data_IF_417197699186
#
_entry.id   IF_417197699186
#
_cell.length_a   1.000
_cell.length_b   1.000
_cell.length_c   1.000
_cell.angle_alpha   90.00
_cell.angle_beta   90.00
_cell.angle_gamma   90.00
#
_symmetry.space_group_name_H-M   'P 1'
#
loop_
_entity.id
_entity.type
_entity.pdbx_description
1 polymer ?
#
# COMPACT_ATOMS: atom_id res chain seq x y z
N UNK A 1 -23.35 -21.10 -0.99
CA UNK A 1 -23.55 -19.83 -0.91
C UNK A 1 -23.93 -18.90 -1.77
N UNK A 2 -24.47 -17.88 -1.64
CA UNK A 2 -25.53 -17.00 -2.55
C UNK A 2 -24.41 -16.31 -3.40
N UNK A 3 -24.72 -15.98 -4.40
CA UNK A 3 -23.79 -14.59 -4.89
C UNK A 3 -24.27 -13.42 -4.62
N UNK A 4 -23.38 -12.34 -4.54
CA UNK A 4 -23.40 -11.02 -4.57
C UNK A 4 -24.16 -10.48 -5.54
N UNK A 5 -25.20 -9.89 -5.54
CA UNK A 5 -25.86 -9.06 -6.69
C UNK A 5 -24.79 -7.94 -7.00
N UNK A 6 -23.70 -7.48 -6.09
CA UNK A 6 -22.66 -6.73 -6.75
C UNK A 6 -21.67 -7.00 -7.70
N UNK A 7 -21.25 -8.53 -7.57
CA UNK A 7 -21.09 -9.66 -8.84
C UNK A 7 -21.48 -9.45 -9.86
N UNK A 8 -22.81 -10.01 -9.68
CA UNK A 8 -23.91 -9.62 -10.96
C UNK A 8 -23.43 -8.24 -11.72
N UNK A 9 -24.06 -7.39 -11.00
CA UNK A 9 -24.04 -5.54 -11.46
C UNK A 9 -22.61 -5.58 -11.89
N UNK A 10 -21.45 -5.35 -11.24
CA UNK A 10 -20.26 -5.32 -12.25
C UNK A 10 -19.55 -6.48 -13.41
N UNK A 11 -20.41 -7.46 -13.41
CA UNK A 11 -20.14 -7.93 -14.49
C UNK A 11 -21.23 -7.18 -16.22
N UNK A 12 -22.32 -6.92 -15.38
CA UNK A 12 -23.37 -6.10 -16.37
C UNK A 12 -22.78 -4.88 -16.73
N UNK A 13 -21.65 -4.01 -15.88
CA UNK A 13 -21.03 -3.15 -16.30
C UNK A 13 -20.31 -3.05 -17.58
N UNK A 14 -19.89 -4.33 -17.61
CA UNK A 14 -18.79 -4.58 -18.83
C UNK A 14 -19.62 -4.14 -20.27
N UNK A 15 -21.02 -3.88 -20.42
CA UNK A 15 -21.65 -4.15 -21.41
C UNK A 15 -21.71 -2.66 -21.43
N UNK A 16 -21.54 -1.45 -20.95
CA UNK A 16 -21.20 -0.51 -21.31
C UNK A 16 -20.01 0.35 -22.09
N UNK A 17 -19.78 1.04 -22.64
CA UNK A 17 -18.71 1.67 -23.74
C UNK A 17 -17.66 2.29 -22.37
N UNK A 18 -18.92 3.31 -21.75
CA UNK A 18 -18.10 3.87 -20.66
C UNK A 18 -17.56 3.48 -19.31
N UNK A 19 -16.88 3.12 -18.91
CA UNK A 19 -16.82 2.85 -17.51
C UNK A 19 -16.87 3.92 -16.37
N UNK A 20 -17.70 4.39 -15.85
CA UNK A 20 -17.91 5.05 -14.22
C UNK A 20 -16.71 4.46 -13.57
N UNK A 21 -15.68 4.83 -13.55
CA UNK A 21 -14.47 4.39 -12.25
C UNK A 21 -15.02 4.10 -10.92
N UNK A 22 -15.04 5.32 -10.50
CA UNK A 22 -15.39 5.27 -8.83
C UNK A 22 -17.09 4.76 -8.70
N UNK A 23 -17.60 3.99 -9.23
CA UNK A 23 -18.68 3.08 -9.59
C UNK A 23 -18.13 2.22 -9.36
N UNK A 24 -17.41 1.41 -10.16
CA UNK A 24 -16.79 0.30 -10.45
C UNK A 24 -15.90 -0.23 -9.10
N UNK A 25 -15.05 1.01 -8.81
CA UNK A 25 -14.07 0.88 -7.61
C UNK A 25 -14.94 0.42 -6.25
N UNK A 26 -15.98 1.20 -6.08
CA UNK A 26 -17.66 0.52 -5.01
C UNK A 26 -17.72 -0.82 -5.33
N UNK A 27 -18.18 -1.10 -6.30
CA UNK A 27 -18.55 -2.53 -6.39
C UNK A 27 -17.35 -3.48 -5.91
N UNK A 28 -15.88 -3.46 -6.96
CA UNK A 28 -15.05 -3.60 -6.72
C UNK A 28 -14.47 -4.21 -4.90
N UNK A 29 -14.79 -3.26 -4.17
CA UNK A 29 -14.84 -3.28 -2.88
C UNK A 29 -15.58 -3.77 -1.64
N UNK A 30 -16.72 -3.57 -2.48
CA UNK A 30 -17.79 -4.51 -1.74
C UNK A 30 -17.47 -6.09 -2.26
N UNK A 31 -17.38 -6.15 -3.20
CA UNK A 31 -16.90 -7.56 -3.65
C UNK A 31 -15.99 -8.19 -2.81
N UNK A 32 -14.77 -7.60 -3.01
CA UNK A 32 -13.52 -7.66 -2.61
C UNK A 32 -13.87 -8.39 -0.87
N UNK A 33 -14.89 -7.47 0.23
CA UNK A 33 -14.71 -7.73 1.42
C UNK A 33 -15.91 -8.98 1.75
N UNK A 34 -17.07 -8.63 1.01
CA UNK A 34 -18.01 -9.55 1.22
C UNK A 34 -18.43 -10.95 0.92
N UNK A 35 -17.63 -10.75 -0.47
CA UNK A 35 -17.75 -12.25 -1.73
C UNK A 35 -17.21 -13.21 -1.14
N UNK A 36 -17.63 -14.16 -1.96
CA UNK A 36 -17.09 -15.80 -1.86
C UNK A 36 -15.95 -16.09 -3.03
N UNK A 37 -15.12 -17.45 -2.97
CA UNK A 37 -14.58 -18.23 -4.29
C UNK A 37 -15.94 -18.13 -5.33
N UNK A 38 -16.91 -18.59 -5.37
CA UNK A 38 -18.10 -18.26 -6.47
C UNK A 38 -17.75 -16.74 -7.43
N UNK A 39 -18.39 -15.30 -6.59
CA UNK A 39 -18.04 -14.15 -7.08
C UNK A 39 -16.52 -14.44 -7.63
N UNK A 40 -15.41 -15.17 -7.13
CA UNK A 40 -14.40 -14.49 -7.78
C UNK A 40 -13.75 -15.63 -8.87
N UNK A 41 -14.67 -16.79 -9.27
CA UNK A 41 -14.95 -17.49 -10.08
C UNK A 41 -15.76 -16.82 -11.45
N UNK A 42 -16.91 -16.29 -11.15
CA UNK A 42 -17.34 -15.54 -12.04
C UNK A 42 -16.87 -14.46 -12.77
N UNK A 43 -16.02 -13.47 -11.66
CA UNK A 43 -15.06 -12.48 -12.63
C UNK A 43 -14.07 -12.82 -13.24
N UNK A 44 -13.26 -14.03 -12.73
CA UNK A 44 -12.14 -14.48 -13.49
C UNK A 44 -12.45 -14.83 -15.10
N UNK A 45 -13.78 -14.95 -15.42
CA UNK A 45 -14.26 -15.73 -16.50
C UNK A 45 -14.74 -14.48 -17.39
N UNK A 46 -15.44 -13.00 -16.48
CA UNK A 46 -15.48 -12.03 -17.34
C UNK A 46 -14.24 -11.20 -17.72
N UNK A 47 -13.11 -11.30 -16.70
CA UNK A 47 -11.59 -11.00 -17.10
C UNK A 47 -11.43 -11.12 -18.28
N UNK A 48 -11.42 -12.55 -18.27
CA UNK A 48 -10.81 -12.96 -19.10
C UNK A 48 -11.41 -13.01 -20.69
N UNK A 49 -12.72 -12.18 -20.69
CA UNK A 49 -13.03 -11.96 -21.89
C UNK A 49 -12.33 -10.65 -22.85
N UNK A 50 -12.03 -9.46 -21.56
CA UNK A 50 -11.19 -8.50 -21.94
C UNK A 50 -10.22 -8.27 -20.95
N UNK A 51 -9.04 -8.68 -21.15
CA UNK A 51 -7.91 -8.53 -19.79
C UNK A 51 -7.45 -7.35 -19.56
N UNK A 52 -7.55 -6.37 -20.57
CA UNK A 52 -6.79 -4.95 -20.22
C UNK A 52 -7.36 -4.31 -20.35
N UNK A 53 -8.63 -4.39 -20.13
CA UNK A 53 -9.89 -3.38 -20.24
C UNK A 53 -10.76 -3.82 -18.86
N UNK A 54 -10.38 -4.96 -18.22
CA UNK A 54 -11.29 -5.42 -17.00
C UNK A 54 -10.40 -5.69 -15.89
N UNK A 55 -8.58 -5.12 -15.94
CA UNK A 55 -7.65 -4.80 -14.97
C UNK A 55 -8.16 -5.00 -13.60
N UNK A 56 -9.54 -4.01 -13.31
CA UNK A 56 -10.28 -3.71 -11.94
C UNK A 56 -10.58 -5.21 -11.25
N UNK A 57 -11.01 -5.68 -12.11
CA UNK A 57 -11.64 -7.58 -11.79
C UNK A 57 -10.76 -8.03 -10.89
N UNK A 58 -9.41 -7.57 -11.42
CA UNK A 58 -8.19 -8.69 -10.23
C UNK A 58 -8.32 -8.32 -8.87
N UNK A 59 -8.67 -7.41 -8.36
CA UNK A 59 -8.75 -6.79 -7.27
C UNK A 59 -9.80 -8.15 -6.13
N UNK A 60 -10.54 -8.13 -6.27
CA UNK A 60 -11.52 -9.07 -5.85
C UNK A 60 -11.24 -10.64 -6.00
N UNK A 61 -10.98 -11.08 -7.34
CA UNK A 61 -10.23 -12.53 -7.77
C UNK A 61 -9.30 -12.90 -6.85
N UNK A 62 -8.18 -12.01 -6.58
CA UNK A 62 -7.13 -11.97 -5.55
C UNK A 62 -7.31 -12.48 -4.08
N UNK A 63 -8.18 -11.30 -3.53
CA UNK A 63 -8.62 -11.58 -2.53
C UNK A 63 -9.23 -12.55 -2.10
N UNK A 64 -10.24 -13.16 -2.84
CA UNK A 64 -10.99 -13.86 -2.62
C UNK A 64 -10.75 -15.24 -3.30
N UNK A 65 -9.64 -15.43 -3.68
CA UNK A 65 -9.09 -16.40 -4.91
C UNK A 65 -8.45 -17.24 -3.68
N UNK A 66 -7.85 -18.57 -4.20
CA UNK A 66 -7.67 -19.52 -3.39
C UNK A 66 -6.47 -20.12 -4.70
N UNK A 67 -5.68 -21.08 -4.23
CA UNK A 67 -4.79 -21.80 -4.94
C UNK A 67 -5.23 -22.37 -6.32
N UNK A 68 -6.18 -22.81 -6.67
CA UNK A 68 -6.81 -23.52 -7.64
C UNK A 68 -7.27 -22.62 -8.75
N UNK A 69 -7.67 -21.65 -8.17
CA UNK A 69 -7.97 -19.93 -8.94
C UNK A 69 -6.92 -19.72 -9.20
N UNK A 70 -5.69 -19.28 -8.81
CA UNK A 70 -4.43 -18.99 -9.16
C UNK A 70 -3.84 -20.00 -10.33
N UNK A 71 -3.80 -21.05 -9.86
CA UNK A 71 -3.61 -21.92 -11.02
C UNK A 71 -4.58 -22.14 -12.32
N UNK A 72 -5.68 -21.90 -12.33
CA UNK A 72 -6.19 -21.36 -13.37
C UNK A 72 -6.41 -20.16 -14.16
N UNK A 73 -5.59 -19.04 -13.54
CA UNK A 73 -5.44 -17.95 -14.07
C UNK A 73 -4.24 -18.10 -14.72
N UNK A 74 -3.02 -18.82 -13.68
CA UNK A 74 -1.73 -18.89 -14.66
C UNK A 74 -1.88 -19.65 -15.73
N UNK A 75 -2.86 -20.66 -16.03
CA UNK A 75 -2.96 -21.80 -16.91
C UNK A 75 -3.58 -20.21 -18.53
N UNK A 76 -4.14 -19.64 -18.02
CA UNK A 76 -5.05 -18.56 -19.37
C UNK A 76 -4.30 -17.26 -19.30
N UNK A 77 -3.10 -17.00 -18.12
CA UNK A 77 -2.52 -15.68 -18.67
C UNK A 77 -0.52 -15.68 -18.77
N UNK A 78 -0.60 -17.18 -18.68
CA UNK A 78 0.90 -17.21 -18.61
C UNK A 78 1.22 -18.33 -20.06
N UNK A 79 2.12 -17.73 -20.70
CA UNK A 79 2.65 -18.77 -21.84
C UNK A 79 4.11 -18.50 -22.04
N UNK A 80 4.59 -19.63 -22.21
CA UNK A 80 6.30 -20.31 -22.26
C UNK A 80 7.16 -19.38 -21.53
N UNK A 81 6.42 -19.04 -19.95
CA UNK A 81 7.77 -18.45 -18.85
C UNK A 81 7.75 -17.08 -19.03
N UNK A 82 6.63 -16.29 -19.73
CA UNK A 82 6.04 -15.26 -19.84
C UNK A 82 4.53 -15.47 -19.70
N UNK A 83 4.18 -13.83 -19.09
CA UNK A 83 2.67 -13.33 -19.41
C UNK A 83 2.11 -13.12 -20.84
N UNK A 84 0.74 -13.70 -21.35
CA UNK A 84 0.38 -13.42 -22.62
C UNK A 84 0.78 -11.57 -23.16
N UNK A 85 0.30 -11.50 -24.94
CA UNK A 85 0.84 -10.17 -25.18
C UNK A 85 -1.08 -9.86 -24.14
N UNK A 86 -1.07 -8.42 -24.16
CA UNK A 86 -1.67 -7.77 -23.41
C UNK A 86 -2.68 -7.96 -22.43
N UNK A 87 -1.97 -9.04 -21.46
CA UNK A 87 -1.95 -9.40 -20.39
C UNK A 87 -1.96 -8.42 -19.05
N UNK A 88 -2.59 -7.45 -17.99
CA UNK A 88 -2.22 -6.82 -16.97
C UNK A 88 -0.97 -7.53 -16.10
N UNK A 89 0.13 -6.16 -15.68
CA UNK A 89 0.68 -7.40 -14.61
C UNK A 89 1.00 -7.57 -13.36
N UNK A 90 -0.74 -7.05 -13.01
CA UNK A 90 -1.04 -7.38 -11.78
C UNK A 90 -2.27 -9.08 -11.13
N UNK A 91 -1.80 -9.62 -12.36
CA UNK A 91 -2.10 -11.13 -12.52
C UNK A 91 -0.68 -11.43 -11.92
N UNK A 92 0.60 -10.83 -11.87
CA UNK A 92 1.90 -11.52 -11.07
C UNK A 92 1.47 -11.49 -10.00
N UNK A 93 0.92 -10.34 -9.13
CA UNK A 93 0.73 -9.81 -7.69
C UNK A 93 -0.60 -10.72 -7.32
N UNK A 94 -1.37 -10.75 -8.53
CA UNK A 94 -2.57 -11.92 -7.65
C UNK A 94 -1.95 -13.45 -7.75
N UNK A 95 -1.50 -14.16 -8.43
CA UNK A 95 -0.17 -15.15 -8.76
C UNK A 95 -0.16 -15.31 -7.16
N UNK A 96 0.87 -14.73 -6.90
CA UNK A 96 1.51 -14.77 -5.73
C UNK A 96 1.07 -13.90 -4.51
N UNK A 97 0.08 -13.39 -4.20
CA UNK A 97 -0.99 -13.32 -3.21
C UNK A 97 -1.97 -14.06 -3.25
N UNK A 98 -2.37 -14.61 -3.84
CA UNK A 98 -3.38 -16.32 -3.75
C UNK A 98 -2.20 -17.57 -3.11
N UNK A 99 -0.71 -17.42 -3.53
CA UNK A 99 0.26 -18.48 -2.82
C UNK A 99 0.27 -19.66 -3.95
N UNK A 100 0.62 -19.00 -5.29
CA UNK A 100 0.84 -20.08 -6.27
C UNK A 100 1.83 -20.51 -6.05
N UNK A 101 2.85 -21.22 -5.48
CA UNK A 101 4.29 -21.11 -5.18
C UNK A 101 5.13 -21.81 -6.88
N UNK A 102 4.17 -22.71 -7.72
CA UNK A 102 5.01 -22.90 -8.83
C UNK A 102 5.23 -21.37 -9.45
N UNK A 103 4.67 -20.36 -9.50
CA UNK A 103 5.12 -19.20 -9.83
C UNK A 103 6.35 -18.02 -9.73
N UNK A 104 6.91 -18.63 -8.75
CA UNK A 104 8.14 -18.02 -7.97
C UNK A 104 9.66 -17.88 -9.17
N UNK A 105 10.06 -19.35 -9.94
CA UNK A 105 10.63 -18.64 -11.27
C UNK A 105 9.80 -17.50 -12.14
N UNK A 106 8.73 -17.49 -12.15
CA UNK A 106 8.21 -16.56 -13.54
C UNK A 106 8.52 -15.42 -12.85
N UNK A 107 7.89 -14.76 -11.65
CA UNK A 107 8.11 -13.52 -10.77
C UNK A 107 9.25 -13.26 -10.86
N UNK A 108 10.02 -13.98 -10.43
CA UNK A 108 12.12 -13.61 -10.44
C UNK A 108 12.61 -12.73 -11.87
N UNK A 109 11.97 -13.65 -12.50
CA UNK A 109 11.86 -13.13 -14.08
C UNK A 109 11.92 -12.12 -14.30
N UNK A 110 10.48 -11.61 -13.67
CA UNK A 110 10.56 -10.14 -13.67
C UNK A 110 11.11 -9.20 -12.80
N UNK A 111 11.18 -9.68 -11.92
CA UNK A 111 12.52 -9.06 -10.85
C UNK A 111 13.77 -8.94 -11.22
N UNK A 112 14.20 -9.69 -12.25
CA UNK A 112 15.92 -9.80 -12.03
C UNK A 112 16.64 -9.55 -12.98
N UNK A 113 15.51 -8.85 -14.18
CA UNK A 113 15.59 -8.90 -15.92
C UNK A 113 15.95 -7.11 -15.55
N UNK A 114 17.55 -7.42 -15.64
CA UNK A 114 18.13 -6.25 -16.37
C UNK A 114 17.89 -5.92 -18.30
N UNK A 115 17.07 -5.54 -18.54
CA UNK A 115 17.30 -4.55 -19.64
C UNK A 115 16.75 -4.19 -21.14
N UNK A 116 15.12 -4.93 -20.65
CA UNK A 116 13.79 -4.58 -21.64
C UNK A 116 12.72 -3.65 -21.32
N UNK A 117 13.31 -2.25 -20.64
CA UNK A 117 13.00 -1.48 -19.90
C UNK A 117 12.34 -0.22 -21.37
N UNK A 118 11.24 -0.84 -21.63
CA UNK A 118 9.75 0.00 -22.36
C UNK A 118 9.19 0.78 -21.22
N UNK A 119 8.77 1.91 -21.30
CA UNK A 119 7.80 2.76 -20.16
C UNK A 119 6.67 1.28 -19.41
N UNK A 120 7.11 0.47 -19.64
CA UNK A 120 6.17 -0.28 -18.71
C UNK A 120 6.85 -1.75 -17.87
N UNK A 121 7.97 -1.34 -17.91
CA UNK A 121 9.06 -2.12 -17.09
C UNK A 121 8.87 -2.39 -15.61
N UNK A 122 8.49 -0.42 -15.34
CA UNK A 122 8.53 -0.85 -13.44
C UNK A 122 7.13 -1.58 -13.09
N UNK A 123 6.32 -1.47 -13.64
CA UNK A 123 4.74 -2.02 -13.42
C UNK A 123 4.76 -3.89 -12.75
N UNK A 124 5.60 -4.11 -14.20
CA UNK A 124 5.62 -5.49 -13.95
C UNK A 124 6.70 -5.96 -13.20
N UNK A 125 7.38 -5.11 -12.57
CA UNK A 125 8.56 -5.44 -11.51
C UNK A 125 8.24 -5.19 -10.49
N UNK A 126 6.79 -3.95 -10.03
CA UNK A 126 6.38 -3.94 -9.28
C UNK A 126 5.73 -4.94 -8.35
N UNK A 127 4.87 -5.49 -9.13
CA UNK A 127 4.02 -6.41 -9.56
C UNK A 127 4.44 -7.89 -8.74
N UNK A 128 5.58 -8.37 -9.75
CA UNK A 128 6.53 -9.24 -9.17
C UNK A 128 6.56 -9.48 -7.77
N UNK A 129 6.99 -8.14 -7.40
CA UNK A 129 7.98 -8.00 -6.33
C UNK A 129 6.85 -8.40 -5.12
N UNK A 130 6.00 -7.50 -5.20
CA UNK A 130 4.51 -7.68 -4.19
C UNK A 130 4.03 -8.77 -4.36
N UNK A 131 3.80 -9.84 -5.58
CA UNK A 131 4.11 -11.08 -5.13
C UNK A 131 4.80 -12.09 -4.77
N UNK A 132 5.98 -11.87 -5.08
CA UNK A 132 6.98 -12.64 -4.06
C UNK A 132 7.07 -12.77 -2.78
N UNK A 133 6.53 -11.34 -2.60
CA UNK A 133 6.44 -11.25 -0.78
C UNK A 133 5.42 -12.09 0.26
N UNK A 134 4.43 -13.04 -1.07
CA UNK A 134 3.79 -13.83 -0.38
C UNK A 134 4.07 -15.00 -0.26
N UNK A 135 5.02 -15.54 -1.07
CA UNK A 135 5.59 -16.85 -1.73
C UNK A 135 6.91 -17.03 -0.53
N UNK A 136 7.16 -18.38 -0.60
CA UNK A 136 8.32 -18.69 0.50
C UNK A 136 10.05 -18.12 -0.41
N UNK A 137 10.15 -18.24 -1.54
CA UNK A 137 11.48 -17.84 -1.92
C UNK A 137 12.24 -18.36 -1.16
N UNK A 138 12.32 -19.75 -1.31
CA UNK A 138 13.64 -20.49 -0.04
C UNK A 138 14.94 -20.81 -1.00
N UNK A 139 14.84 -21.11 -2.64
CA UNK A 139 15.94 -20.95 -3.52
C UNK A 139 16.11 -19.84 -4.38
N UNK A 140 15.34 -18.53 -3.79
CA UNK A 140 15.85 -17.55 -4.63
C UNK A 140 16.55 -16.10 -3.51
N UNK A 141 17.11 -16.80 -2.32
CA UNK A 141 17.69 -16.09 -1.04
C UNK A 141 18.75 -15.47 -1.45
N UNK A 142 19.74 -16.41 -2.25
CA UNK A 142 21.25 -16.06 -2.87
C UNK A 142 21.09 -14.96 -3.77
N UNK A 143 19.99 -14.95 -5.07
CA UNK A 143 19.89 -14.43 -6.09
C UNK A 143 19.14 -12.92 -5.47
N UNK A 144 18.09 -12.86 -4.71
CA UNK A 144 17.64 -12.13 -4.21
C UNK A 144 18.92 -10.84 -3.69
N UNK A 145 19.67 -11.21 -2.78
CA UNK A 145 20.62 -10.79 -1.87
C UNK A 145 22.02 -9.78 -2.94
N UNK A 146 22.04 -10.64 -3.76
CA UNK A 146 22.82 -10.55 -4.92
C UNK A 146 22.49 -9.24 -6.24
N UNK A 147 21.28 -9.48 -6.26
CA UNK A 147 20.60 -8.39 -6.50
C UNK A 147 20.47 -7.39 -6.04
N UNK A 148 20.04 -7.14 -4.70
CA UNK A 148 19.54 -5.96 -3.77
C UNK A 148 21.14 -5.18 -3.78
N UNK A 149 22.06 -6.07 -3.40
CA UNK A 149 23.40 -5.22 -3.07
C UNK A 149 24.15 -5.13 -4.51
N UNK A 150 23.88 -5.39 -5.68
CA UNK A 150 24.52 -5.15 -7.16
C UNK A 150 23.66 -4.21 -7.84
N UNK A 151 22.45 -3.94 -7.51
CA UNK A 151 21.71 -2.60 -8.06
C UNK A 151 21.95 -1.23 -7.38
N UNK A 152 22.56 -1.91 -5.70
CA UNK A 152 23.16 -0.21 -5.25
C UNK A 152 24.33 0.48 -5.82
N UNK A 153 24.88 -0.29 -7.02
CA UNK A 153 25.85 0.44 -7.80
C UNK A 153 25.71 0.63 -8.72
N UNK A 154 24.38 0.97 -9.24
CA UNK A 154 23.86 1.31 -10.73
C UNK A 154 22.62 2.20 -10.55
N UNK A 155 22.31 3.09 -11.49
CA UNK A 155 21.26 3.72 -11.80
C UNK A 155 19.68 2.74 -11.00
N UNK A 156 19.30 3.18 -9.93
CA UNK A 156 18.12 2.38 -9.31
C UNK A 156 16.52 2.54 -9.60
N UNK A 157 16.10 3.49 -10.84
CA UNK A 157 15.03 3.98 -10.92
C UNK A 157 14.39 2.37 -11.74
N UNK A 158 14.72 1.26 -12.34
CA UNK A 158 14.36 0.36 -12.85
C UNK A 158 14.08 -1.11 -11.77
N UNK A 159 14.49 -0.60 -10.34
CA UNK A 159 14.44 -1.49 -9.41
C UNK A 159 14.47 -1.10 -8.22
N UNK A 160 13.02 -0.10 -8.23
CA UNK A 160 12.64 0.34 -6.25
C UNK A 160 11.79 0.05 -5.67
N UNK A 161 10.96 -1.30 -6.29
CA UNK A 161 10.23 -2.19 -5.17
C UNK A 161 11.67 -3.31 -4.82
N UNK A 162 12.22 -3.67 -5.76
CA UNK A 162 13.86 -5.26 -5.31
C UNK A 162 13.97 -5.10 -3.58
N UNK A 163 14.35 -3.67 -2.89
CA UNK A 163 14.33 -4.21 -1.90
C UNK A 163 13.58 -4.27 -0.98
N UNK A 164 11.69 -4.71 -1.40
CA UNK A 164 10.98 -5.22 -0.07
C UNK A 164 11.02 -6.81 0.04
N UNK A 165 11.93 -6.87 -0.91
CA UNK A 165 12.45 -8.57 -0.71
C UNK A 165 13.35 -9.14 -0.26
N UNK A 166 14.14 -7.84 0.81
CA UNK A 166 15.82 -8.34 1.63
C UNK A 166 15.46 -8.91 2.66
N UNK A 167 14.44 -8.66 3.19
CA UNK A 167 13.82 -9.70 4.54
C UNK A 167 13.80 -11.35 4.04
N UNK A 168 13.35 -11.82 2.72
CA UNK A 168 13.39 -12.97 2.42
C UNK A 168 14.21 -13.62 2.39
N UNK A 169 15.88 -13.02 2.34
CA UNK A 169 17.14 -13.68 2.40
C UNK A 169 17.01 -14.16 3.20
N UNK A 170 16.84 -13.56 4.49
CA UNK A 170 17.22 -13.80 5.62
C UNK A 170 18.75 -13.14 6.31
N UNK A 171 19.37 -12.32 5.68
CA UNK A 171 20.72 -11.79 6.08
C UNK A 171 20.19 -10.28 6.30
N UNK A 172 20.44 -10.57 8.18
CA UNK A 172 20.06 -9.32 9.16
C UNK A 172 21.00 -7.82 8.18
N UNK A 173 22.64 -8.40 7.98
CA UNK A 173 23.30 -7.27 7.46
C UNK A 173 22.94 -5.76 6.53
N UNK A 174 21.75 -6.46 5.53
CA UNK A 174 21.38 -5.95 4.50
C UNK A 174 20.21 -4.82 5.26
N UNK A 175 19.82 -4.90 6.46
CA UNK A 175 19.20 -3.65 7.19
C UNK A 175 19.89 -2.67 7.08
N UNK A 176 20.89 -2.36 8.14
CA UNK A 176 21.52 -1.07 7.88
C UNK A 176 21.98 -0.79 6.95
N UNK A 177 22.70 -1.05 6.13
CA UNK A 177 22.54 -0.43 4.39
C UNK A 177 21.64 -0.16 4.02
N UNK A 178 20.43 -0.79 3.95
CA UNK A 178 18.85 -0.28 3.00
C UNK A 178 18.62 1.29 3.93
N UNK A 179 18.80 1.30 5.45
CA UNK A 179 18.64 2.30 5.81
C UNK A 179 19.61 3.58 5.30
N UNK A 180 21.00 3.35 5.29
CA UNK A 180 21.78 3.96 5.04
C UNK A 180 21.91 4.60 3.56
N UNK A 181 21.38 3.50 2.79
CA UNK A 181 21.24 3.72 1.12
C UNK A 181 20.24 4.88 1.16
N UNK A 182 18.63 5.29 1.83
CA UNK A 182 17.83 5.97 1.91
C UNK A 182 18.40 7.00 2.42
N UNK A 183 19.13 7.13 3.27
CA UNK A 183 19.92 8.41 3.37
C UNK A 183 20.66 8.95 2.57
N UNK A 184 21.49 8.69 1.93
CA UNK A 184 22.93 8.87 0.93
C UNK A 184 22.67 9.01 -0.28
N UNK A 185 21.88 8.04 -0.61
CA UNK A 185 22.07 7.68 -2.40
C UNK A 185 21.01 7.59 -3.22
N UNK A 186 19.56 6.63 -2.33
CA UNK A 186 18.31 6.85 -3.00
C UNK A 186 17.74 8.45 -3.32
N UNK A 187 17.32 8.68 -4.23
CA UNK A 187 16.70 10.15 -4.26
C UNK A 187 15.25 9.61 -3.86
N UNK A 188 14.55 10.76 -3.31
CA UNK A 188 13.20 11.00 -2.72
C UNK A 188 12.03 9.65 -3.26
N UNK A 189 12.46 10.08 -4.79
CA UNK A 189 11.21 9.70 -5.50
C UNK A 189 11.36 8.44 -5.84
N UNK A 190 11.74 7.10 -5.39
CA UNK A 190 11.86 5.73 -5.51
C UNK A 190 12.47 5.57 -4.28
N UNK A 191 11.99 5.54 -2.60
CA UNK A 191 12.41 4.92 -2.00
C UNK A 191 11.49 4.17 -1.26
N UNK A 192 10.15 3.46 -2.07
CA UNK A 192 9.58 2.76 -1.68
C UNK A 192 9.73 1.09 -1.31
N UNK A 193 10.80 0.78 -2.12
CA UNK A 193 11.07 -0.68 -1.81
C UNK A 193 12.39 -0.66 -0.46
N UNK A 194 12.97 0.50 -0.01
CA UNK A 194 13.38 0.92 0.76
C UNK A 194 13.04 0.94 2.44
N UNK A 195 11.48 1.70 2.42
CA UNK A 195 11.04 2.07 3.32
C UNK A 195 9.75 0.35 3.75
N UNK A 196 9.36 0.04 2.73
CA UNK A 196 9.01 -1.52 2.74
C UNK A 196 10.05 -2.63 3.30
N UNK A 197 11.08 -2.75 2.42
CA UNK A 197 12.24 -3.45 2.81
C UNK A 197 12.48 -3.77 4.48
N UNK A 198 12.44 -2.29 4.63
CA UNK A 198 12.88 -1.90 5.94
C UNK A 198 11.89 -2.37 7.37
N UNK A 199 10.78 -2.31 7.27
CA UNK A 199 10.09 -2.27 7.95
C UNK A 199 9.53 -3.79 8.31
N UNK A 200 9.51 -4.66 7.02
CA UNK A 200 9.47 -6.12 6.84
C UNK A 200 10.45 -7.04 7.60
N UNK A 201 11.52 -6.42 7.71
CA UNK A 201 12.36 -6.92 9.21
C UNK A 201 12.35 -7.10 10.25
N UNK A 202 10.68 -6.84 10.17
CA UNK A 202 9.84 -6.75 11.61
C UNK A 202 10.18 -6.01 13.27
N UNK A 203 10.49 -6.71 13.87
CA UNK A 203 11.29 -6.14 15.15
C UNK A 203 12.90 -5.39 15.32
N UNK A 204 13.08 -6.52 14.48
CA UNK A 204 14.71 -5.61 13.84
C UNK A 204 14.55 -4.22 13.50
N UNK A 205 13.87 -4.15 12.49
CA UNK A 205 13.84 -2.93 11.50
C UNK A 205 13.08 -1.92 12.25
N UNK A 206 12.37 -1.79 13.40
CA UNK A 206 11.47 -1.15 13.80
C UNK A 206 12.07 0.29 14.52
N UNK A 207 13.09 0.33 14.94
CA UNK A 207 13.76 1.37 15.62
C UNK A 207 14.27 1.97 14.12
N UNK A 208 14.70 1.43 13.48
CA UNK A 208 15.14 1.86 11.51
C UNK A 208 14.17 2.83 10.88
N UNK A 209 13.02 1.82 11.06
CA UNK A 209 11.95 2.39 10.62
C UNK A 209 10.91 3.48 11.44
N UNK A 210 10.82 3.40 12.45
CA UNK A 210 10.77 4.94 13.49
C UNK A 210 11.53 5.89 13.16
N UNK A 211 13.21 6.01 12.74
CA UNK A 211 14.12 6.67 12.39
C UNK A 211 13.61 7.02 11.56
N UNK A 212 13.07 6.77 10.15
CA UNK A 212 13.28 6.80 8.90
C UNK A 212 11.42 7.54 8.61
N UNK A 213 10.54 7.39 9.69
CA UNK A 213 9.18 8.42 9.50
C UNK A 213 9.22 9.46 10.18
N UNK A 214 10.50 9.77 10.76
CA UNK A 214 10.65 11.15 11.45
C UNK A 214 11.88 11.99 11.12
N UNK A 215 12.17 11.81 9.76
CA UNK A 215 13.58 12.04 8.98
C UNK A 215 12.97 12.76 7.84
N UNK A 216 12.61 14.35 8.06
CA UNK A 216 11.96 14.63 6.56
C UNK A 216 12.63 14.52 5.48
N UNK A 217 14.02 14.07 4.96
CA UNK A 217 15.00 13.51 4.01
C UNK A 217 14.44 12.49 3.32
N UNK A 218 13.44 11.77 3.97
CA UNK A 218 13.35 10.74 3.58
C UNK A 218 11.68 10.36 2.79
N UNK A 219 10.53 11.90 3.18
CA UNK A 219 9.69 11.61 2.48
C UNK A 219 8.07 11.16 2.99
N UNK A 220 8.30 10.09 4.12
CA UNK A 220 7.37 9.06 4.24
C UNK A 220 5.90 9.34 3.83
N UNK A 221 6.12 10.35 3.69
CA UNK A 221 4.38 11.25 3.77
C UNK A 221 4.06 10.98 2.23
N UNK A 222 5.05 11.48 1.16
CA UNK A 222 5.30 11.63 -0.51
C UNK A 222 3.72 11.22 -1.15
N UNK A 223 3.37 11.02 -1.59
CA UNK A 223 2.33 10.77 -2.85
C UNK A 223 3.02 10.29 -3.95
N UNK A 224 3.29 11.56 -4.46
CA UNK A 224 3.71 11.49 -6.54
C UNK A 224 4.43 10.40 -6.39
N UNK A 225 5.39 9.97 -5.37
CA UNK A 225 6.44 9.06 -5.59
C UNK A 225 5.99 7.39 -5.51
N UNK A 226 4.95 7.62 -4.53
CA UNK A 226 3.75 6.41 -3.57
C UNK A 226 4.55 5.83 -2.90
N UNK A 227 5.40 6.22 -2.22
CA UNK A 227 6.35 6.29 -0.84
C UNK A 227 5.11 6.11 0.61
N UNK A 228 4.06 7.04 0.60
CA UNK A 228 3.04 6.85 1.16
C UNK A 228 2.40 5.72 1.41
N UNK A 229 1.87 4.95 0.34
CA UNK A 229 1.38 3.41 0.85
C UNK A 229 2.49 3.01 1.63
N UNK A 230 3.75 2.50 0.61
CA UNK A 230 4.63 1.69 1.23
C UNK A 230 5.11 2.11 3.40
N UNK A 231 4.60 2.82 3.42
CA UNK A 231 4.92 4.39 4.77
C UNK A 231 3.91 3.19 5.54
N UNK A 232 2.64 3.70 5.24
CA UNK A 232 1.61 3.00 5.09
C UNK A 232 1.26 1.57 6.04
N UNK A 233 1.66 0.72 4.69
CA UNK A 233 2.41 -0.83 4.71
C UNK A 233 3.15 -1.12 6.09
N UNK A 234 4.43 -0.63 6.05
CA UNK A 234 5.21 -0.35 6.62
C UNK A 234 4.67 -0.20 8.33
N UNK A 235 4.00 1.04 8.53
CA UNK A 235 3.16 0.97 9.70
C UNK A 235 2.80 0.29 10.34
N UNK A 236 1.33 -0.15 9.20
CA UNK A 236 0.65 -1.95 9.67
C UNK A 236 1.17 -3.18 10.26
N UNK A 237 2.44 -2.91 9.38
CA UNK A 237 2.88 -4.36 9.91
C UNK A 237 3.98 -4.22 11.02
N UNK A 238 4.23 -2.83 11.34
CA UNK A 238 5.02 -3.03 12.53
C UNK A 238 3.70 -2.99 13.77
N UNK A 239 2.69 -2.63 13.71
CA UNK A 239 1.62 -2.12 14.51
C UNK A 239 1.89 -0.86 15.14
N UNK A 240 2.36 -0.30 14.08
CA UNK A 240 2.47 1.50 14.29
C UNK A 240 0.84 1.97 13.55
N UNK A 241 0.13 2.93 14.47
CA UNK A 241 -1.34 3.03 14.71
C UNK A 241 -0.99 4.68 14.10
N UNK A 242 -1.96 5.36 13.64
CA UNK A 242 -2.36 6.63 13.49
C UNK A 242 -2.46 7.41 14.88
N UNK A 243 -2.79 6.93 15.39
CA UNK A 243 -2.27 7.05 17.32
C UNK A 243 -0.99 7.53 17.84
N UNK A 244 -0.52 6.12 17.54
CA UNK A 244 0.57 6.28 18.01
C UNK A 244 1.61 7.54 17.46
N UNK A 245 1.20 7.64 16.44
CA UNK A 245 2.15 8.74 15.12
C UNK A 245 1.80 10.13 15.40
N UNK A 246 0.43 10.55 15.89
CA UNK A 246 -0.23 11.71 16.87
C UNK A 246 0.21 12.31 17.67
N UNK A 247 0.31 11.41 18.93
CA UNK A 247 1.30 11.12 20.12
C UNK A 247 2.43 11.68 20.09
N UNK A 248 3.22 11.32 18.98
CA UNK A 248 4.50 11.26 18.81
C UNK A 248 4.78 12.98 18.36
N UNK A 249 4.19 13.10 17.36
CA UNK A 249 3.77 14.62 16.98
C UNK A 249 4.11 15.59 17.61
N UNK A 250 2.76 15.24 18.51
CA UNK A 250 2.80 16.11 20.53
C UNK A 250 3.78 16.24 21.14
N UNK A 251 4.26 14.93 21.12
CA UNK A 251 5.62 15.08 21.60
C UNK A 251 6.81 15.71 21.23
N UNK A 252 7.05 15.65 19.57
CA UNK A 252 7.92 16.46 19.29
C UNK A 252 7.65 18.41 19.21
N UNK A 253 6.28 18.88 19.29
CA UNK A 253 5.71 19.93 19.45
C UNK A 253 6.01 20.43 20.84
N UNK A 254 5.73 19.53 21.97
CA UNK A 254 5.74 19.97 23.02
C UNK A 254 7.59 20.15 23.79
N UNK A 255 8.58 19.37 22.55
CA UNK A 255 9.76 19.46 23.02
C UNK A 255 10.93 20.23 22.52
N UNK A 256 9.89 21.72 21.22
CA UNK A 256 10.21 22.56 20.24
C UNK A 256 10.93 21.84 19.29
N UNK A 257 10.28 21.18 18.69
CA UNK A 257 11.60 20.42 17.47
C UNK A 257 11.30 21.28 16.76
N UNK A 258 12.29 21.37 15.36
CA UNK A 258 12.29 22.47 14.50
C UNK A 258 11.16 22.38 13.52
N UNK A 259 11.04 23.83 13.11
CA UNK A 259 9.37 23.75 12.18
C UNK A 259 9.73 22.50 10.74
N UNK A 260 10.56 22.74 10.14
CA UNK A 260 11.25 21.66 8.93
C UNK A 260 10.08 19.93 9.28
N UNK A 261 10.43 19.74 10.78
CA UNK A 261 10.59 18.56 11.82
C UNK A 261 8.76 18.73 12.01
N UNK A 262 8.29 19.55 12.52
CA UNK A 262 6.80 19.91 12.58
C UNK A 262 5.73 19.78 11.55
N UNK A 263 6.16 20.65 10.41
CA UNK A 263 5.61 19.86 9.08
C UNK A 263 5.64 18.82 8.72
N UNK A 264 6.74 18.39 8.66
CA UNK A 264 7.14 16.97 8.14
C UNK A 264 5.86 15.82 8.94
N UNK A 265 6.16 16.18 10.27
CA UNK A 265 5.08 15.28 10.98
C UNK A 265 3.80 15.42 11.00
N UNK A 266 2.89 17.07 10.44
CA UNK A 266 1.76 16.98 10.30
C UNK A 266 1.44 16.10 8.72
N UNK A 267 2.28 16.41 8.07
CA UNK A 267 2.04 16.20 6.65
C UNK A 267 2.26 14.12 6.63
N UNK A 268 2.93 14.02 7.60
CA UNK A 268 2.78 12.47 7.97
C UNK A 268 1.70 11.72 8.62
N UNK A 269 1.52 12.84 9.65
CA UNK A 269 0.24 12.57 9.76
C UNK A 269 -1.02 12.30 8.90
N UNK A 270 -1.40 13.45 8.27
CA UNK A 270 -2.03 13.33 7.29
C UNK A 270 -2.05 12.52 5.90
N UNK A 271 -1.20 12.03 5.52
CA UNK A 271 -0.72 11.04 4.44
C UNK A 271 -0.91 9.62 5.35
N UNK A 272 -0.96 9.28 6.45
CA UNK A 272 -1.32 8.33 7.14
C UNK A 272 -2.45 7.92 7.46
N UNK A 273 -3.44 9.16 7.50
CA UNK A 273 -5.02 9.20 7.66
C UNK A 273 -5.39 9.24 6.41
N UNK A 274 -4.84 9.76 5.53
CA UNK A 274 -5.23 9.29 3.56
C UNK A 274 -5.45 7.49 3.46
N UNK A 275 -4.35 7.35 3.97
CA UNK A 275 -4.19 6.02 3.58
C UNK A 275 -5.19 4.97 4.53
N UNK A 276 -5.27 5.22 5.63
CA UNK A 276 -6.21 4.93 6.49
C UNK A 276 -7.80 4.87 6.26
N UNK A 277 -7.91 6.14 6.18
CA UNK A 277 -9.40 5.91 5.41
C UNK A 277 -9.50 5.09 3.69
N UNK A 278 -8.29 4.93 2.89
CA UNK A 278 -8.57 4.32 1.53
C UNK A 278 -8.44 2.92 1.69
N UNK A 279 -8.05 2.23 3.54
CA UNK A 279 -7.64 0.88 3.56
C UNK A 279 -9.11 -0.02 3.08
N UNK A 280 -9.20 -0.10 2.16
CA UNK A 280 -10.00 -1.11 1.45
C UNK A 280 -9.11 -2.40 1.01
N UNK A 281 -8.47 -2.79 0.38
CA UNK A 281 -7.49 -3.77 0.04
C UNK A 281 -6.68 -3.47 -0.51
N UNK A 282 -5.59 -3.96 0.95
CA UNK A 282 -3.50 -3.65 0.99
C UNK A 282 -2.86 -4.10 0.00
N UNK A 283 -2.48 -4.71 -0.68
CA UNK A 283 -1.24 -5.77 -1.79
C UNK A 283 -0.78 -6.79 -0.71
N UNK A 284 -0.85 -6.34 0.17
CA UNK A 284 -0.15 -7.34 1.23
C UNK A 284 -1.30 -8.25 2.25
N UNK A 285 -1.41 -9.24 2.41
CA UNK A 285 -2.61 -10.14 3.12
C UNK A 285 -2.53 -10.51 4.74
N UNK A 286 -0.80 -10.25 4.67
CA UNK A 286 -0.48 -10.76 6.12
C UNK A 286 -0.12 -9.16 6.68
N UNK A 287 -0.79 -8.08 6.42
CA UNK A 287 -0.87 -7.70 6.97
C UNK A 287 -1.78 -7.32 8.25
N UNK A 288 -1.68 -6.97 9.69
CA UNK A 288 -2.52 -7.14 10.48
C UNK A 288 -3.47 -6.04 10.47
N UNK A 289 -4.72 -6.61 11.26
CA UNK A 289 -5.98 -5.45 10.89
C UNK A 289 -5.43 -4.61 11.99
N UNK A 290 -6.24 -3.33 11.86
CA UNK A 290 -5.77 -1.86 12.62
C UNK A 290 -6.69 -2.34 13.95
N UNK A 291 -6.52 -2.06 15.13
CA UNK A 291 -7.28 -2.16 16.26
C UNK A 291 -7.78 -1.03 16.37
N UNK A 292 -7.37 0.36 15.67
CA UNK A 292 -7.81 1.59 16.01
C UNK A 292 -9.22 1.92 14.94
N UNK A 293 -10.22 2.13 15.63
CA UNK A 293 -11.47 2.30 15.18
C UNK A 293 -11.53 3.99 14.31
N UNK A 294 -12.11 4.23 13.68
CA UNK A 294 -12.37 5.36 13.09
C UNK A 294 -12.62 6.32 13.70
N UNK A 295 -13.71 6.30 15.08
CA UNK A 295 -14.29 6.95 16.04
C UNK A 295 -12.96 7.27 16.56
N UNK A 296 -12.19 6.54 17.43
CA UNK A 296 -10.80 6.96 17.94
C UNK A 296 -10.13 7.78 17.43
N UNK A 297 -9.86 7.68 16.19
CA UNK A 297 -9.07 8.50 15.30
C UNK A 297 -9.42 10.37 15.10
N UNK A 298 -10.90 9.91 15.03
CA UNK A 298 -11.81 11.30 15.29
C UNK A 298 -11.65 11.54 16.68
N UNK A 299 -12.02 11.35 17.43
CA UNK A 299 -11.83 11.94 18.67
C UNK A 299 -10.48 12.29 19.21
N UNK A 300 -9.48 11.67 18.73
CA UNK A 300 -7.86 12.06 18.80
C UNK A 300 -7.72 13.43 18.32
N UNK A 301 -8.50 13.28 17.07
CA UNK A 301 -7.40 14.28 15.94
C UNK A 301 -8.13 15.39 15.82
N UNK A 302 -9.59 15.47 15.55
CA UNK A 302 -10.70 16.51 15.53
C UNK A 302 -11.35 17.05 16.71
N UNK A 303 -11.65 15.93 17.89
CA UNK A 303 -12.23 16.84 18.72
C UNK A 303 -11.34 18.10 19.81
N UNK A 304 -12.02 18.79 20.25
CA UNK A 304 -11.60 20.07 20.70
C UNK A 304 -11.46 19.44 22.37
N UNK A 305 -10.46 19.84 23.30
CA UNK A 305 -10.08 19.39 24.59
C UNK A 305 -11.06 20.48 25.69
N UNK A 306 -11.64 21.70 25.21
CA UNK A 306 -12.69 22.58 25.48
C UNK A 306 -13.19 23.68 24.47
N UNK A 307 -14.37 23.83 24.99
CA UNK A 307 -14.96 24.93 23.67
C UNK A 307 -14.32 26.49 23.21
N UNK A 308 -13.35 26.42 23.84
CA UNK A 308 -12.58 27.81 23.68
C UNK A 308 -11.56 27.80 23.35
N UNK A 309 -10.82 26.84 22.94
CA UNK A 309 -9.41 26.35 22.63
C UNK A 309 -9.49 24.92 21.63
N UNK A 310 -9.65 25.43 20.50
CA UNK A 310 -9.10 24.41 19.43
C UNK A 310 -7.83 23.95 19.50
N UNK A 311 -7.59 22.77 19.83
CA UNK A 311 -6.38 22.00 20.14
C UNK A 311 -6.27 20.78 19.22
N UNK A 312 -7.73 20.81 18.02
CA UNK A 312 -7.60 19.77 17.28
C UNK A 312 -6.22 19.92 16.15
N UNK A 313 -6.01 18.96 15.53
CA UNK A 313 -5.05 18.89 14.44
C UNK A 313 -5.15 19.85 13.27
N UNK A 314 -6.31 20.25 13.36
CA UNK A 314 -6.24 21.92 12.31
C UNK A 314 -6.42 22.83 12.93
N UNK A 315 -6.25 23.33 14.47
CA UNK A 315 -6.54 24.16 15.17
C UNK A 315 -4.81 24.34 15.75
N UNK A 316 -3.80 23.08 16.00
CA UNK A 316 -2.28 23.13 15.44
C UNK A 316 -2.10 23.41 14.28
N UNK A 317 -2.09 23.12 13.00
CA UNK A 317 -1.41 23.80 11.96
C UNK A 317 -2.00 25.01 11.49
N UNK A 318 -2.73 25.50 11.98
CA UNK A 318 -3.03 27.20 11.72
C UNK A 318 -1.98 27.71 12.88
N UNK A 319 -1.81 27.37 14.18
CA UNK A 319 -1.12 27.76 15.50
C UNK A 319 0.70 27.57 14.84
N UNK A 320 0.89 25.94 14.31
CA UNK A 320 2.16 26.05 14.34
C UNK A 320 3.36 25.96 13.21
N UNK A 321 2.11 26.07 11.78
CA UNK A 321 2.65 25.82 10.51
C UNK A 321 3.08 26.98 10.00
N UNK A 322 4.56 27.75 10.44
CA UNK A 322 4.76 28.93 9.94
C UNK A 322 5.17 29.26 8.41
N UNK A 323 5.38 28.10 7.60
CA UNK A 323 5.88 28.54 6.30
C UNK A 323 4.42 29.38 5.57
N UNK A 324 5.25 29.38 3.83
CA UNK A 324 3.94 29.86 3.01
C UNK A 324 2.60 29.69 3.02
N UNK A 325 1.60 30.46 3.16
CA UNK A 325 0.55 30.76 3.19
C UNK A 325 -0.20 29.11 2.23
N UNK A 326 0.07 29.09 1.37
CA UNK A 326 0.13 27.80 0.57
C UNK A 326 -0.19 26.87 1.02
N UNK A 327 1.20 26.41 1.63
CA UNK A 327 1.39 24.97 2.11
C UNK A 327 0.47 24.93 3.80
N UNK A 328 0.33 25.88 4.44
CA UNK A 328 -0.64 25.75 5.66
C UNK A 328 -2.22 25.56 5.13
N UNK A 329 -2.47 26.39 4.11
CA UNK A 329 -3.85 26.52 3.51
C UNK A 329 -4.46 24.91 2.97
N UNK A 330 -3.33 24.24 1.76
CA UNK A 330 -3.38 23.45 1.35
C UNK A 330 -3.22 21.76 1.95
N UNK A 331 -2.57 21.99 3.15
CA UNK A 331 -2.83 20.70 4.70
C UNK A 331 -4.27 21.11 5.71
N UNK A 332 -4.50 22.19 6.07
CA UNK A 332 -5.87 22.92 6.55
C UNK A 332 -7.21 22.14 5.56
N UNK A 333 -6.79 22.52 4.12
CA UNK A 333 -8.18 22.05 3.58
C UNK A 333 -8.21 20.71 3.51
N UNK A 334 -7.14 20.01 3.05
CA UNK A 334 -6.97 18.32 3.27
C UNK A 334 -7.81 17.57 4.78
N UNK A 335 -6.97 18.42 5.76
CA UNK A 335 -7.73 17.84 6.65
C UNK A 335 -9.25 18.40 6.86
N UNK A 336 -9.43 19.37 6.48
CA UNK A 336 -11.22 19.13 6.90
C UNK A 336 -11.85 18.24 5.57
N UNK A 337 -11.46 17.75 4.79
CA UNK A 337 -11.91 16.52 3.51
C UNK A 337 -11.97 15.40 4.32
N UNK A 338 -10.61 15.05 4.74
CA UNK A 338 -10.21 13.85 5.74
C UNK A 338 -10.99 14.18 6.64
N UNK A 339 -11.40 14.86 7.30
CA UNK A 339 -12.29 14.84 8.83
C UNK A 339 -14.28 14.34 8.51
N UNK A 340 -14.34 14.77 7.30
CA UNK A 340 -15.62 14.17 6.43
C UNK A 340 -15.52 12.86 6.22
N UNK A 341 -14.53 12.56 5.46
CA UNK A 341 -14.53 11.50 4.98
C UNK A 341 -14.62 10.18 6.23
N UNK A 342 -13.81 10.80 7.33
CA UNK A 342 -13.83 10.29 8.60
C UNK A 342 -14.91 9.54 9.49
N UNK A 343 -15.86 10.59 9.02
CA UNK A 343 -18.03 10.76 9.85
C UNK A 343 -18.09 10.08 9.21
N UNK A 344 -17.86 9.97 7.53
CA UNK A 344 -18.75 8.79 6.60
C UNK A 344 -18.21 7.18 7.44
N UNK A 345 -17.11 7.43 7.48
CA UNK A 345 -16.38 5.81 8.21
C UNK A 345 -17.04 5.65 9.27
N UNK A 346 -16.89 6.03 10.12
CA UNK A 346 -17.52 6.10 11.75
C UNK A 346 -19.42 5.69 11.63
N UNK A 347 -19.86 6.19 10.91
CA UNK A 347 -21.03 5.95 10.25
C UNK A 347 -21.38 4.70 10.39
N UNK A 348 -20.88 3.88 8.85
CA UNK A 348 -20.59 2.78 8.04
C UNK A 348 -20.18 2.15 8.91
N UNK A 349 -19.53 2.12 10.04
CA UNK A 349 -18.76 1.03 11.29
C UNK A 349 -19.85 0.79 12.26
N UNK A 350 -20.75 2.10 12.67
CA UNK A 350 -22.01 1.85 13.60
C UNK A 350 -23.16 0.98 12.91
N UNK A 351 -23.19 1.32 11.59
CA UNK A 351 -23.93 1.04 10.70
C UNK A 351 -23.79 -0.98 10.65
N UNK A 352 -22.46 -1.37 10.48
CA UNK A 352 -21.99 -2.65 10.46
C UNK A 352 -22.22 -3.33 11.62
N UNK A 353 -21.94 -2.09 13.01
CA UNK A 353 -21.77 -3.51 14.13
C UNK A 353 -23.51 -3.63 14.35
N UNK A 354 -24.51 -2.74 13.95
CA UNK A 354 -26.38 -2.83 14.12
C UNK A 354 -26.66 -3.64 12.82
N UNK A 355 -26.36 -3.86 12.16
CA UNK A 355 -27.18 -4.67 10.80
C UNK A 355 -26.04 -6.35 10.47
N UNK A 356 -25.31 -6.27 11.08
CA UNK A 356 -24.20 -7.55 10.98
C UNK A 356 -24.47 -8.58 12.25
N UNK A 357 -25.69 -9.06 12.06
CA UNK A 357 -25.88 -10.11 13.34
C UNK A 357 -26.06 -11.41 12.11
#
# INVERSE_FOLDING_TARGET
MTLLPATKALIDFTRYDSLHWSLADAYVATIARFGSIEDARLLLAAFLVNPAKRAYMLTPIRVLGNDELAHELFLQCVHHGRLRDEMPEDILLCLGYMGYVPVEPLLWKYVSQEGDHDNHGYHYMRAACLGLLHLPCVELKEAIATAITSHYSKNWWNAELLPALASKTGNSSLLEELYQWGVTTASTDCNAGLVLGIALYGEKGSAYFKRLLWNPDWEAHASATGTRLYTYLGCRYLGISLLDLYAELQTHIQHGSPQKQIRHGFSLVEAMLSCFLDDNVLPLKFLPVSPVSAQSVYEALFLWSHPNKDDSIIGLVDQLVESDADTRQSLRHTLYELEQSLLVRIEREIERQQFML
#
